data_IF_598682501217
#
_entry.id   IF_598682501217
#
_cell.length_a   1.000
_cell.length_b   1.000
_cell.length_c   1.000
_cell.angle_alpha   90.00
_cell.angle_beta   90.00
_cell.angle_gamma   90.00
#
_symmetry.space_group_name_H-M   'P 1'
#
loop_
_entity.id
_entity.type
_entity.pdbx_description
1 polymer ?
#
# COMPACT_ATOMS: atom_id res chain seq x y z
N UNK A 1 2.56 -0.14 -5.77
CA UNK A 1 3.38 -0.32 -7.53
C UNK A 1 2.99 1.00 -8.57
N UNK A 2 3.19 2.17 -8.39
CA UNK A 2 2.48 3.24 -8.80
C UNK A 2 3.35 3.58 -9.70
N UNK A 3 2.82 3.21 -10.57
CA UNK A 3 3.44 2.66 -12.43
C UNK A 3 3.43 4.62 -13.12
N UNK A 4 4.07 5.15 -12.73
CA UNK A 4 4.31 6.54 -13.61
C UNK A 4 5.13 5.93 -14.09
N UNK A 5 4.92 5.57 -15.60
CA UNK A 5 5.19 4.91 -17.08
C UNK A 5 5.09 3.73 -17.61
N UNK A 6 4.25 3.06 -17.28
CA UNK A 6 3.65 1.89 -17.93
C UNK A 6 2.91 2.67 -19.04
N UNK A 7 3.19 1.88 -20.48
CA UNK A 7 2.71 2.40 -21.60
C UNK A 7 1.59 1.70 -21.88
N UNK A 8 0.08 2.15 -21.80
CA UNK A 8 -1.24 1.73 -22.23
C UNK A 8 -1.16 0.16 -22.79
N UNK A 9 -0.41 -0.34 -23.75
CA UNK A 9 -0.11 -1.52 -24.13
C UNK A 9 -0.09 -2.62 -23.22
N UNK A 10 1.04 -2.04 -22.09
CA UNK A 10 1.49 -3.34 -21.03
C UNK A 10 0.24 -3.65 -19.75
N UNK A 11 -0.50 -2.86 -19.76
CA UNK A 11 -1.88 -2.85 -19.17
C UNK A 11 -2.25 -4.35 -19.48
N UNK A 12 -2.72 -5.39 -18.59
CA UNK A 12 -3.45 -6.25 -18.44
C UNK A 12 -4.69 -6.13 -18.37
N UNK A 13 -5.52 -6.83 -18.76
CA UNK A 13 -6.63 -6.77 -19.02
C UNK A 13 -7.43 -6.25 -18.05
N UNK A 14 -7.40 -6.62 -17.30
CA UNK A 14 -8.33 -6.55 -15.45
C UNK A 14 -7.86 -4.99 -15.62
N UNK A 15 -6.38 -4.55 -15.66
CA UNK A 15 -5.95 -2.81 -15.14
C UNK A 15 -6.84 -2.56 -15.96
N UNK A 16 -6.82 -2.28 -17.32
CA UNK A 16 -7.35 -1.62 -18.44
C UNK A 16 -8.98 -1.56 -17.76
N UNK A 17 -9.74 -3.08 -17.44
CA UNK A 17 -11.04 -2.47 -17.17
C UNK A 17 -11.47 -1.86 -15.94
N UNK A 18 -10.64 -1.75 -14.30
CA UNK A 18 -10.27 -1.07 -13.69
C UNK A 18 -9.46 0.87 -13.77
N UNK A 19 -9.33 0.61 -14.88
CA UNK A 19 -8.88 1.88 -15.73
C UNK A 19 -10.41 2.92 -16.21
N UNK A 20 -10.76 1.77 -17.03
CA UNK A 20 -12.01 2.10 -17.63
C UNK A 20 -13.61 2.70 -16.61
N UNK A 21 -13.44 2.02 -15.57
CA UNK A 21 -14.24 2.12 -14.84
C UNK A 21 -14.10 3.42 -13.59
N UNK A 22 -13.06 3.37 -13.19
CA UNK A 22 -12.63 4.48 -12.13
C UNK A 22 -11.97 5.87 -12.83
N UNK A 23 -11.72 6.06 -14.22
CA UNK A 23 -10.82 7.35 -14.06
C UNK A 23 -11.89 7.91 -14.53
N UNK A 24 -11.29 9.17 -14.17
CA UNK A 24 -12.63 9.90 -14.37
C UNK A 24 -12.39 11.34 -15.68
N UNK A 25 -11.36 10.80 -16.49
CA UNK A 25 -10.57 11.36 -17.62
C UNK A 25 -10.99 10.65 -18.76
N UNK A 26 -12.02 11.32 -19.57
CA UNK A 26 -12.47 11.32 -20.72
C UNK A 26 -11.31 10.17 -21.33
N UNK A 27 -10.26 11.40 -21.99
CA UNK A 27 -9.09 10.79 -22.99
C UNK A 27 -8.75 9.56 -22.47
N UNK A 28 -7.97 8.77 -21.29
CA UNK A 28 -8.05 7.92 -21.00
C UNK A 28 -8.61 6.75 -20.76
N UNK A 29 -10.06 7.13 -20.45
CA UNK A 29 -10.84 6.00 -20.39
C UNK A 29 -10.87 5.84 -21.83
N UNK A 30 -11.10 6.42 -23.26
CA UNK A 30 -10.69 6.26 -24.10
C UNK A 30 -9.78 5.39 -24.82
N UNK A 31 -8.60 5.86 -24.49
CA UNK A 31 -7.60 4.89 -24.79
C UNK A 31 -7.40 3.40 -24.19
N UNK A 32 -8.01 3.55 -22.76
CA UNK A 32 -8.15 2.12 -22.40
C UNK A 32 -9.47 1.42 -23.11
N UNK A 33 -10.31 1.73 -23.32
CA UNK A 33 -11.18 1.18 -24.19
C UNK A 33 -10.71 0.84 -25.71
N UNK A 34 -9.54 1.51 -26.32
CA UNK A 34 -9.78 1.15 -27.16
C UNK A 34 -8.20 0.04 -27.71
N UNK A 35 -7.60 0.03 -26.44
CA UNK A 35 -6.45 -0.67 -26.47
C UNK A 35 -7.23 -2.38 -25.80
N UNK A 36 -8.41 -2.56 -25.26
CA UNK A 36 -9.05 -3.33 -24.81
C UNK A 36 -9.38 -4.03 -25.53
N UNK A 37 -9.97 -3.77 -26.33
CA UNK A 37 -10.98 -3.90 -27.73
C UNK A 37 -9.99 -4.49 -28.79
N UNK A 38 -9.19 -3.67 -28.99
CA UNK A 38 -8.01 -4.25 -30.04
C UNK A 38 -7.67 -5.77 -29.86
N UNK A 39 -7.70 -6.37 -28.73
CA UNK A 39 -7.03 -8.01 -28.22
C UNK A 39 -8.13 -8.58 -28.49
N UNK A 40 -9.01 -8.10 -29.22
CA UNK A 40 -10.44 -9.25 -29.65
C UNK A 40 -10.76 -10.24 -28.98
N UNK A 41 -10.66 -10.26 -27.40
CA UNK A 41 -11.44 -11.28 -26.57
C UNK A 41 -12.24 -12.03 -27.17
N UNK A 42 -12.61 -13.38 -27.08
CA UNK A 42 -13.96 -13.94 -27.49
C UNK A 42 -14.77 -13.66 -26.51
N UNK A 43 -16.32 -14.35 -26.66
CA UNK A 43 -17.09 -14.03 -25.56
C UNK A 43 -17.54 -14.88 -24.24
N UNK A 44 -15.91 -15.80 -24.40
CA UNK A 44 -15.85 -16.44 -23.04
C UNK A 44 -15.07 -16.06 -22.27
N UNK A 45 -13.77 -15.37 -23.05
CA UNK A 45 -12.69 -14.49 -22.24
C UNK A 45 -13.57 -13.34 -21.68
N UNK A 46 -14.22 -12.40 -22.62
CA UNK A 46 -14.89 -11.48 -21.85
C UNK A 46 -15.71 -11.79 -20.44
N UNK A 47 -15.89 -12.82 -20.07
CA UNK A 47 -17.01 -13.12 -19.63
C UNK A 47 -15.90 -13.71 -18.14
N UNK A 48 -15.14 -14.29 -18.48
CA UNK A 48 -13.83 -14.62 -17.54
C UNK A 48 -13.61 -13.76 -16.87
N UNK A 49 -12.81 -12.79 -17.61
CA UNK A 49 -12.47 -11.09 -17.37
C UNK A 49 -13.56 -10.44 -16.38
N UNK A 50 -14.69 -10.23 -17.17
CA UNK A 50 -15.48 -9.87 -15.81
C UNK A 50 -15.79 -10.04 -14.03
N UNK A 51 -15.53 -12.00 -14.90
CA UNK A 51 -15.49 -12.71 -13.29
C UNK A 51 -14.37 -12.15 -12.25
N UNK A 52 -13.14 -11.91 -13.31
CA UNK A 52 -11.66 -11.94 -12.36
C UNK A 52 -11.91 -10.24 -12.01
N UNK A 53 -12.32 -9.25 -13.05
CA UNK A 53 -12.44 -8.23 -12.33
C UNK A 53 -13.63 -7.77 -11.21
N UNK A 54 -14.42 -8.73 -11.04
CA UNK A 54 -15.61 -8.65 -9.94
C UNK A 54 -14.48 -9.25 -8.83
N UNK A 55 -13.70 -10.39 -8.71
CA UNK A 55 -12.77 -10.90 -7.69
C UNK A 55 -11.67 -10.18 -7.07
N UNK A 56 -11.34 -9.21 -8.12
CA UNK A 56 -10.39 -7.98 -7.70
C UNK A 56 -10.95 -7.40 -6.98
N UNK A 57 -12.25 -6.48 -7.30
CA UNK A 57 -13.00 -5.57 -6.69
C UNK A 57 -13.19 -5.83 -5.34
N UNK A 58 -13.53 -7.01 -5.31
CA UNK A 58 -13.98 -8.12 -3.73
C UNK A 58 -12.89 -7.94 -3.01
N UNK A 59 -11.62 -8.34 -3.56
CA UNK A 59 -10.08 -8.13 -2.63
C UNK A 59 -9.66 -6.69 -2.50
N UNK A 60 -10.10 -6.03 -3.25
CA UNK A 60 -9.61 -4.23 -2.76
C UNK A 60 -10.42 -4.21 -1.66
N UNK A 61 -11.73 -4.13 -1.96
CA UNK A 61 -12.55 -3.74 -0.70
C UNK A 61 -12.40 -4.54 0.70
N UNK A 62 -12.00 -5.92 0.36
CA UNK A 62 -11.38 -6.76 1.77
C UNK A 62 -10.31 -5.87 2.28
N UNK A 63 -9.35 -5.44 1.66
CA UNK A 63 -8.40 -5.10 1.89
C UNK A 63 -8.25 -3.63 2.73
N UNK A 64 -9.19 -2.87 1.89
CA UNK A 64 -8.75 -1.50 2.76
C UNK A 64 -10.14 -2.03 3.96
N UNK A 65 -11.08 -2.70 4.29
CA UNK A 65 -11.16 -3.03 5.54
C UNK A 65 -10.66 -3.45 6.69
N UNK A 66 -9.40 -4.70 6.10
CA UNK A 66 -8.76 -5.05 7.07
C UNK A 66 -7.95 -4.60 7.72
N UNK A 67 -7.50 -4.73 9.45
CA UNK A 67 -6.76 -3.80 10.09
C UNK A 67 -5.47 -4.61 9.26
N UNK A 68 -3.95 -4.10 10.19
CA UNK A 68 -2.83 -4.51 9.85
C UNK A 68 -3.13 -5.94 10.62
N UNK A 69 -1.89 -6.96 9.50
CA UNK A 69 -1.70 -7.94 9.85
C UNK A 69 -0.75 -7.88 11.06
N UNK A 70 -0.14 -9.01 12.31
CA UNK A 70 0.50 -9.11 13.19
C UNK A 70 1.81 -8.82 12.97
N UNK A 71 2.51 -9.05 11.64
CA UNK A 71 3.70 -9.23 10.84
C UNK A 71 3.51 -7.48 11.05
N UNK A 72 2.55 -6.93 10.12
CA UNK A 72 2.73 -5.65 9.64
C UNK A 72 2.84 -4.81 10.48
N UNK A 73 2.20 -5.34 11.89
CA UNK A 73 1.85 -4.65 13.33
C UNK A 73 3.53 -4.33 13.89
N UNK A 74 3.95 -5.35 14.11
CA UNK A 74 5.19 -5.86 14.78
C UNK A 74 6.22 -4.96 13.89
N UNK A 75 6.89 -4.83 12.46
CA UNK A 75 7.37 -4.01 11.71
C UNK A 75 6.93 -2.51 11.72
N UNK A 76 5.79 -2.26 12.01
CA UNK A 76 5.78 -0.70 12.65
C UNK A 76 5.90 -0.55 13.94
N UNK A 77 5.77 -1.48 14.84
CA UNK A 77 6.23 -0.77 16.23
C UNK A 77 7.48 -0.82 16.53
N UNK A 78 8.44 -1.83 15.87
CA UNK A 78 9.76 -1.85 16.60
C UNK A 78 10.63 -1.23 15.66
N UNK A 79 10.69 -1.18 14.35
CA UNK A 79 11.27 -0.60 13.80
C UNK A 79 11.78 1.04 13.70
N UNK A 80 10.56 2.01 13.79
CA UNK A 80 11.10 3.50 13.77
C UNK A 80 11.72 4.02 15.08
N UNK A 81 11.98 2.81 16.22
CA UNK A 81 12.90 3.69 16.65
C UNK A 81 14.33 3.26 16.05
N UNK A 82 14.75 2.25 15.75
CA UNK A 82 16.28 1.87 15.13
C UNK A 82 16.40 2.51 13.77
N UNK A 83 15.12 2.71 13.05
CA UNK A 83 15.32 3.22 12.23
C UNK A 83 14.69 4.86 11.72
N UNK A 84 14.97 5.61 13.22
CA UNK A 84 14.12 6.93 13.01
C UNK A 84 13.89 8.10 11.97
N UNK A 85 13.01 8.22 11.70
CA UNK A 85 12.68 9.44 10.43
C UNK A 85 12.92 10.18 10.85
N UNK A 86 13.48 11.22 10.61
CA UNK A 86 13.75 12.54 10.84
C UNK A 86 12.94 12.86 9.48
N UNK A 87 12.39 13.30 9.39
CA UNK A 87 11.91 14.33 8.26
C UNK A 87 12.44 14.51 6.87
N UNK A 88 13.03 14.72 6.10
CA UNK A 88 13.61 14.75 4.59
C UNK A 88 14.41 14.26 4.34
N UNK A 89 15.10 13.10 5.40
CA UNK A 89 16.18 12.52 5.30
C UNK A 89 15.48 11.12 4.94
N UNK A 90 14.67 10.94 3.72
CA UNK A 90 13.68 9.47 3.75
C UNK A 90 14.82 8.96 2.84
N UNK A 91 15.61 9.64 2.06
CA UNK A 91 16.73 9.47 1.25
C UNK A 91 17.85 8.46 1.51
N UNK A 92 18.28 8.82 2.94
CA UNK A 92 19.22 7.52 3.67
C UNK A 92 18.83 6.50 4.21
N UNK A 93 17.49 5.97 4.12
CA UNK A 93 17.32 4.63 4.80
C UNK A 93 17.46 3.69 4.43
N UNK A 94 17.41 2.46 5.43
CA UNK A 94 17.54 0.98 5.27
C UNK A 94 16.35 0.43 5.17
N UNK A 95 15.64 0.39 5.80
CA UNK A 95 14.18 -0.07 6.08
C UNK A 95 13.41 -0.06 4.97
N UNK A 96 13.42 -0.80 4.17
CA UNK A 96 12.67 -0.54 2.86
C UNK A 96 11.53 -1.06 2.51
N UNK A 97 11.25 -2.09 3.86
CA UNK A 97 10.18 -2.31 4.03
C UNK A 97 9.09 -2.15 4.87
N UNK A 98 9.30 -0.99 5.72
CA UNK A 98 8.06 -0.08 6.38
C UNK A 98 7.82 0.99 5.64
N UNK A 99 8.65 1.63 4.97
CA UNK A 99 8.12 2.42 3.71
C UNK A 99 7.86 2.20 2.40
N UNK A 100 7.83 1.22 2.27
CA UNK A 100 7.60 0.70 1.15
C UNK A 100 5.76 0.04 1.52
N UNK A 101 6.06 -0.43 2.75
CA UNK A 101 4.43 -1.00 2.75
C UNK A 101 3.68 0.34 3.33
N UNK A 102 3.91 1.49 4.27
CA UNK A 102 3.33 2.56 4.34
C UNK A 102 3.13 3.55 3.08
N UNK A 103 3.81 3.69 2.26
CA UNK A 103 3.50 4.14 0.78
C UNK A 103 2.29 3.86 -0.10
N UNK A 104 2.74 1.85 -0.15
CA UNK A 104 1.56 1.61 -0.47
C UNK A 104 0.21 1.73 -0.22
N UNK A 105 0.00 1.57 1.24
CA UNK A 105 -1.07 2.22 2.11
C UNK A 105 -2.17 3.34 1.26
N UNK A 106 -0.87 4.37 1.14
CA UNK A 106 -1.03 5.91 0.35
C UNK A 106 -1.72 5.51 -0.52
N UNK A 107 -0.61 4.46 -1.62
CA UNK A 107 -1.19 4.79 -3.07
C UNK A 107 -2.51 3.86 -3.41
N UNK A 108 -2.82 3.27 -2.46
CA UNK A 108 -4.04 1.78 -2.73
C UNK A 108 -5.08 2.53 -1.93
N UNK A 109 -5.28 3.53 -1.18
CA UNK A 109 -6.00 4.05 -0.66
C UNK A 109 -6.96 3.44 0.87
N UNK A 110 -5.68 2.33 1.74
CA UNK A 110 -5.85 2.01 2.65
C UNK A 110 -5.89 2.66 4.13
N UNK A 111 -6.79 3.44 4.03
CA UNK A 111 -6.69 4.67 5.03
C UNK A 111 -6.92 4.00 6.76
N UNK A 112 -7.63 2.94 6.75
CA UNK A 112 -7.73 2.12 8.23
C UNK A 112 -5.98 1.60 8.32
N UNK A 113 -5.67 0.90 7.06
CA UNK A 113 -4.00 0.69 7.55
C UNK A 113 -3.14 1.65 7.81
N UNK A 114 -3.29 2.77 6.69
CA UNK A 114 -2.08 3.44 7.33
C UNK A 114 -3.04 4.89 8.81
N UNK A 115 -3.73 4.65 9.13
CA UNK A 115 -3.90 5.12 10.44
C UNK A 115 -3.42 4.25 11.39
N UNK A 116 -3.99 2.98 11.34
CA UNK A 116 -3.01 2.10 12.21
C UNK A 116 -1.27 2.12 11.99
N UNK A 117 -0.82 1.66 10.74
CA UNK A 117 0.53 2.04 10.71
C UNK A 117 1.01 3.60 11.34
N UNK A 118 0.60 4.62 11.94
CA UNK A 118 0.85 6.13 12.08
C UNK A 118 0.66 5.69 13.24
N UNK A 119 0.05 5.30 14.21
CA UNK A 119 -0.55 5.37 15.49
C UNK A 119 0.40 4.10 16.04
N UNK A 120 0.88 3.18 15.32
CA UNK A 120 1.75 2.38 16.18
C UNK A 120 3.51 2.86 15.83
N UNK A 121 3.86 3.41 15.17
CA UNK A 121 4.99 3.93 14.62
C UNK A 121 5.23 5.00 16.16
N UNK A 122 4.32 6.02 16.54
CA UNK A 122 4.62 6.84 16.99
C UNK A 122 4.57 6.07 18.73
N UNK A 123 3.69 4.58 18.68
CA UNK A 123 3.75 4.14 19.73
C UNK A 123 4.81 3.49 20.36
N UNK A 124 5.65 3.02 19.14
CA UNK A 124 6.96 2.08 19.23
C UNK A 124 7.58 2.71 19.81
N UNK A 125 7.97 3.86 19.17
CA UNK A 125 8.95 5.18 19.53
C UNK A 125 8.86 5.48 21.16
N UNK A 126 7.70 6.04 21.25
CA UNK A 126 7.53 6.17 23.11
C UNK A 126 7.63 5.18 23.53
N UNK A 127 7.82 4.13 23.56
CA UNK A 127 7.72 2.55 24.08
C UNK A 127 9.25 2.28 24.33
N UNK A 128 9.84 2.58 23.29
CA UNK A 128 11.18 2.59 23.43
C UNK A 128 12.14 3.73 24.59
N UNK A 129 11.50 4.63 24.45
CA UNK A 129 12.07 5.92 24.80
C UNK A 129 11.59 5.54 26.60
N UNK A 130 11.03 5.14 26.34
CA UNK A 130 10.16 4.93 28.06
C UNK A 130 10.67 3.53 28.88
N UNK A 131 11.86 2.52 27.81
CA UNK A 131 12.29 1.47 28.37
C UNK A 131 13.65 2.03 28.60
N UNK A 132 14.56 2.89 27.56
CA UNK A 132 15.76 3.66 28.17
C UNK A 132 15.52 4.44 29.28
N UNK A 133 14.30 4.94 29.40
CA UNK A 133 14.33 6.32 31.20
C UNK A 133 14.26 4.68 31.99
N UNK A 134 13.87 3.84 32.14
CA UNK A 134 13.48 2.90 33.38
C UNK A 134 15.43 2.15 33.23
N UNK A 135 15.52 1.92 32.62
CA UNK A 135 17.18 0.86 31.81
C UNK A 135 18.13 1.99 33.43
N UNK A 136 17.92 3.15 32.74
CA UNK A 136 18.83 4.31 33.70
C UNK A 136 18.70 4.51 35.06
N UNK A 137 16.85 4.56 35.17
CA UNK A 137 16.90 4.64 36.35
C UNK A 137 17.40 3.70 37.32
N UNK A 138 16.88 2.22 36.97
CA UNK A 138 17.24 1.10 37.62
C UNK A 138 18.58 1.10 37.86
N UNK A 139 19.88 1.20 36.71
CA UNK A 139 21.11 1.20 36.53
C UNK A 139 21.90 2.61 37.86
N UNK A 140 20.96 3.51 37.97
CA UNK A 140 21.25 4.30 39.20
C UNK A 140 20.78 4.04 40.82
N UNK A 141 20.47 2.89 40.87
CA UNK A 141 19.75 2.17 42.03
C UNK A 141 20.55 1.26 42.42
N UNK A 142 21.28 0.67 41.30
CA UNK A 142 21.81 -0.81 41.71
C UNK A 142 23.40 -0.06 42.04
#
# INVERSE_FOLDING_TARGET
MGNIDKSIQEYSNIELLDRIETTILKSSKREAREELGSRNLTVEERKELEFQYNLFQRNREKREKEPLTKEEWWSFFILPFFTPTFGHLDEFRDDDFSVSEFERYKEYGFDKKLKQAKELRILGVLFWVLLIFITVLVYKII
#
